data_IF_970006240277
#
_entry.id   IF_970006240277
#
_cell.length_a   1.000
_cell.length_b   1.000
_cell.length_c   1.000
_cell.angle_alpha   90.00
_cell.angle_beta   90.00
_cell.angle_gamma   90.00
#
_symmetry.space_group_name_H-M   'P 1'
#
loop_
_entity.id
_entity.type
_entity.pdbx_description
1 polymer ?
#
# COMPACT_ATOMS: atom_id res chain seq x y z
N UNK A 1 -1.22 18.05 89.73
CA UNK A 1 -2.05 17.56 89.07
C UNK A 1 -2.65 18.72 87.46
N UNK A 2 -1.81 18.69 86.96
CA UNK A 2 -1.73 17.92 85.61
C UNK A 2 -2.22 16.95 85.49
N UNK A 3 -3.32 17.83 84.53
CA UNK A 3 -4.60 17.28 83.24
C UNK A 3 -5.50 18.11 83.42
N UNK A 4 -5.02 19.28 82.86
CA UNK A 4 -6.32 19.71 81.84
C UNK A 4 -6.20 20.73 81.18
N UNK A 5 -5.09 20.96 80.31
CA UNK A 5 -4.13 21.58 78.96
C UNK A 5 -4.20 21.04 77.78
N UNK A 6 -4.87 19.68 77.64
CA UNK A 6 -4.04 19.19 76.17
C UNK A 6 -5.96 19.07 75.88
N UNK A 7 -6.73 19.98 75.66
CA UNK A 7 -7.65 19.70 74.46
C UNK A 7 -8.21 21.09 73.76
N UNK A 8 -7.06 21.57 73.55
CA UNK A 8 -7.20 22.69 72.09
C UNK A 8 -6.45 22.76 70.84
N UNK A 9 -6.42 21.09 70.57
CA UNK A 9 -6.03 21.15 69.41
C UNK A 9 -6.13 20.40 68.06
N UNK A 10 -8.21 21.01 68.07
CA UNK A 10 -8.35 20.80 66.78
C UNK A 10 -8.70 21.93 66.47
N UNK A 11 -8.11 22.95 65.72
CA UNK A 11 -8.67 23.59 64.67
C UNK A 11 -7.71 24.82 63.86
N UNK A 12 -7.30 24.23 62.53
CA UNK A 12 -6.67 25.24 61.65
C UNK A 12 -5.38 25.34 61.03
N UNK A 13 -5.21 24.72 60.09
CA UNK A 13 -4.02 24.58 59.19
C UNK A 13 -4.94 24.82 57.67
N UNK A 14 -5.33 26.15 57.99
CA UNK A 14 -5.86 27.22 56.61
C UNK A 14 -4.78 26.91 55.88
N UNK A 15 -4.70 26.28 54.70
CA UNK A 15 -4.33 26.19 53.49
C UNK A 15 -4.93 27.23 52.49
N UNK A 16 -3.76 28.47 52.18
CA UNK A 16 -4.45 29.53 51.82
C UNK A 16 -4.74 29.33 50.37
N UNK A 17 -6.20 29.87 49.72
CA UNK A 17 -6.82 29.65 48.68
C UNK A 17 -6.35 30.29 47.53
N UNK A 18 -5.29 30.81 47.54
CA UNK A 18 -4.38 31.29 46.04
C UNK A 18 -3.35 29.95 45.84
N UNK A 19 -3.05 29.07 46.48
CA UNK A 19 -2.06 28.31 45.82
C UNK A 19 -2.54 26.83 45.19
N UNK A 20 -3.97 26.88 45.50
CA UNK A 20 -4.95 25.74 45.03
C UNK A 20 -5.58 26.25 43.71
N UNK A 21 -5.47 27.36 43.47
CA UNK A 21 -5.60 28.26 41.96
C UNK A 21 -4.97 28.29 41.15
N UNK A 22 -3.73 28.31 41.33
CA UNK A 22 -2.70 28.13 40.66
C UNK A 22 -2.02 26.71 40.30
N UNK A 23 -2.18 25.82 40.74
CA UNK A 23 -2.21 24.89 40.53
C UNK A 23 -3.61 23.74 40.02
N UNK A 24 -4.34 24.62 40.09
CA UNK A 24 -5.91 24.11 38.99
C UNK A 24 -5.24 24.74 37.37
N UNK A 25 -5.19 26.13 37.25
CA UNK A 25 -4.96 26.65 36.12
C UNK A 25 -3.29 26.19 35.50
N UNK A 26 -2.19 25.93 35.99
CA UNK A 26 -1.48 24.88 35.45
C UNK A 26 -1.96 23.58 34.75
N UNK A 27 -2.88 22.82 35.57
CA UNK A 27 -3.14 21.59 35.26
C UNK A 27 -4.42 21.61 33.94
N UNK A 28 -5.45 22.86 34.08
CA UNK A 28 -5.84 23.21 32.90
C UNK A 28 -5.04 23.35 31.64
N UNK A 29 -4.20 24.30 31.67
CA UNK A 29 -2.98 24.70 30.28
C UNK A 29 -2.62 23.32 30.29
N UNK A 30 -2.26 22.40 30.74
CA UNK A 30 -1.38 21.48 30.49
C UNK A 30 -2.56 20.27 29.21
N UNK A 31 -3.42 20.09 29.77
CA UNK A 31 -4.79 19.55 29.64
C UNK A 31 -5.19 20.18 27.95
N UNK A 32 -5.05 21.51 27.78
CA UNK A 32 -5.69 22.45 26.56
C UNK A 32 -4.31 22.13 25.92
N UNK A 33 -3.14 21.91 26.35
CA UNK A 33 -1.87 22.03 25.31
C UNK A 33 -1.91 20.76 24.86
N UNK A 34 -2.23 19.47 25.45
CA UNK A 34 -2.70 18.62 25.15
C UNK A 34 -3.84 17.81 24.15
N UNK A 35 -4.54 18.26 24.06
CA UNK A 35 -5.87 18.60 23.14
C UNK A 35 -5.36 19.15 22.04
N UNK A 36 -4.69 20.58 21.78
CA UNK A 36 -4.26 21.16 21.00
C UNK A 36 -3.59 20.36 20.01
N UNK A 37 -2.48 19.61 21.08
CA UNK A 37 -1.74 18.89 20.56
C UNK A 37 -2.27 17.21 19.06
N UNK A 38 -3.32 16.47 20.25
CA UNK A 38 -3.72 15.68 19.48
C UNK A 38 -4.70 15.98 18.60
N UNK A 39 -5.42 17.02 18.60
CA UNK A 39 -6.40 17.75 17.60
C UNK A 39 -5.19 17.95 15.90
N UNK A 40 -3.85 18.91 16.32
CA UNK A 40 -3.47 19.16 15.37
C UNK A 40 -2.55 17.83 14.61
N UNK A 41 -1.94 16.81 15.39
CA UNK A 41 -1.25 15.55 14.88
C UNK A 41 -2.65 14.92 14.05
N UNK A 42 -3.84 14.98 14.70
CA UNK A 42 -4.62 13.79 14.18
C UNK A 42 -4.86 14.67 12.53
N UNK A 43 -5.12 16.02 12.39
CA UNK A 43 -5.53 16.50 10.80
C UNK A 43 -4.16 16.94 9.85
N UNK A 44 -2.96 16.93 10.81
CA UNK A 44 -2.00 16.60 9.70
C UNK A 44 -1.78 15.11 9.41
N UNK A 45 -1.83 14.10 10.57
CA UNK A 45 -2.32 12.90 9.55
C UNK A 45 -2.82 12.45 8.59
N UNK A 46 -4.20 13.36 8.49
CA UNK A 46 -5.77 13.24 8.11
C UNK A 46 -4.73 13.66 6.03
N UNK A 47 -4.45 14.51 5.84
CA UNK A 47 -4.21 15.12 4.63
C UNK A 47 -2.77 14.47 4.19
N UNK A 48 -1.75 14.15 5.24
CA UNK A 48 -0.39 13.24 4.95
C UNK A 48 -1.32 11.63 3.88
N UNK A 49 -2.44 11.03 4.63
CA UNK A 49 -2.98 10.17 3.80
C UNK A 49 -3.83 9.82 2.78
N UNK A 50 -4.99 10.89 2.92
CA UNK A 50 -5.28 11.50 1.51
C UNK A 50 -4.29 11.97 0.49
N UNK A 51 -3.85 12.45 0.88
CA UNK A 51 -2.17 12.48 0.12
C UNK A 51 -1.68 11.55 -0.69
N UNK A 52 -1.27 10.33 0.09
CA UNK A 52 -0.32 8.99 -0.51
C UNK A 52 -1.76 8.74 -1.42
N UNK A 53 -3.16 8.36 -0.88
CA UNK A 53 -3.96 7.99 -1.94
C UNK A 53 -3.97 8.88 -2.80
N UNK A 54 -3.89 9.57 -2.87
CA UNK A 54 -4.48 10.48 -4.38
C UNK A 54 -3.05 10.22 -5.02
N UNK A 55 -1.27 9.72 -4.48
CA UNK A 55 -0.37 9.57 -5.41
C UNK A 55 -0.34 8.13 -5.71
N UNK A 56 -0.95 7.07 -4.82
CA UNK A 56 -1.02 5.96 -5.32
C UNK A 56 -2.27 5.84 -6.88
N UNK A 57 -3.30 6.39 -6.59
CA UNK A 57 -4.21 5.99 -7.87
C UNK A 57 -3.62 6.54 -9.14
N UNK A 58 -2.92 8.04 -9.00
CA UNK A 58 -2.43 8.52 -9.97
C UNK A 58 -1.40 7.68 -10.48
N UNK A 59 -0.20 6.87 -9.80
CA UNK A 59 0.94 6.03 -10.56
C UNK A 59 0.53 4.95 -10.77
N UNK A 60 -1.07 4.32 -10.40
CA UNK A 60 -1.51 3.17 -10.58
C UNK A 60 -2.06 3.00 -11.75
N UNK A 61 -2.81 4.45 -11.64
CA UNK A 61 -3.64 4.48 -13.17
C UNK A 61 -2.65 4.77 -14.23
N UNK A 62 -1.49 5.81 -14.18
CA UNK A 62 -0.57 5.86 -15.52
C UNK A 62 0.29 3.85 -15.45
N UNK A 63 0.39 3.65 -14.92
CA UNK A 63 0.75 2.14 -14.68
C UNK A 63 -0.67 1.40 -15.93
N UNK A 64 -0.98 1.26 -15.20
CA UNK A 64 -2.44 0.72 -16.00
C UNK A 64 -2.33 0.97 -17.27
N UNK A 65 -2.33 1.85 -17.86
CA UNK A 65 -2.68 2.87 -19.15
C UNK A 65 -1.53 2.23 -19.92
N UNK A 66 -0.32 1.95 -19.29
CA UNK A 66 0.78 2.00 -19.91
C UNK A 66 1.23 -0.03 -19.92
N UNK A 67 0.35 -0.54 -18.66
CA UNK A 67 0.35 -2.23 -18.85
C UNK A 67 -0.90 -2.64 -20.37
N UNK A 68 -1.67 -1.32 -20.40
CA UNK A 68 -2.93 -1.85 -21.61
C UNK A 68 -1.96 -2.05 -22.67
N UNK A 69 -0.85 -0.95 -22.99
CA UNK A 69 -0.29 -1.05 -24.11
C UNK A 69 0.61 -1.81 -24.35
N UNK A 70 1.21 -2.09 -23.27
CA UNK A 70 2.25 -3.28 -23.48
C UNK A 70 1.71 -4.44 -23.87
N UNK A 71 0.82 -4.66 -22.84
CA UNK A 71 0.07 -6.24 -23.08
C UNK A 71 -0.32 -6.47 -24.53
N UNK A 72 -1.27 -5.59 -24.74
CA UNK A 72 -1.77 -5.78 -26.76
C UNK A 72 -0.39 -5.39 -27.66
N UNK A 73 0.29 -5.31 -27.19
CA UNK A 73 1.53 -5.48 -28.29
C UNK A 73 2.17 -6.29 -28.28
N UNK A 74 2.66 -6.59 -27.20
CA UNK A 74 3.77 -8.17 -27.06
C UNK A 74 3.10 -9.14 -26.52
N UNK A 75 1.61 -9.44 -26.66
CA UNK A 75 0.91 -10.94 -26.40
C UNK A 75 0.42 -11.47 -27.77
N UNK A 76 0.94 -10.37 -28.90
CA UNK A 76 -0.09 -10.22 -30.06
C UNK A 76 0.90 -11.85 -30.67
N UNK A 77 2.28 -11.50 -30.68
CA UNK A 77 3.54 -12.70 -31.51
C UNK A 77 3.26 -13.58 -30.81
N UNK A 78 2.43 -14.19 -29.88
CA UNK A 78 2.37 -15.64 -29.63
C UNK A 78 1.32 -16.38 -29.26
N UNK A 79 1.99 -17.98 -29.34
CA UNK A 79 1.14 -18.68 -29.23
C UNK A 79 -0.51 -18.22 -28.51
N UNK A 80 -1.62 -18.24 -28.68
CA UNK A 80 -2.54 -18.17 -27.54
C UNK A 80 -2.58 -18.47 -26.27
N UNK A 81 -2.91 -18.11 -25.27
CA UNK A 81 -2.11 -18.21 -23.65
C UNK A 81 -3.56 -19.34 -23.56
N UNK A 82 -3.26 -20.47 -23.14
CA UNK A 82 -4.55 -21.36 -22.80
C UNK A 82 -5.27 -21.48 -21.58
N UNK A 83 -4.06 -20.92 -20.75
CA UNK A 83 -4.45 -20.64 -19.27
C UNK A 83 -4.52 -19.57 -18.58
N UNK A 84 -4.56 -18.50 -17.61
CA UNK A 84 -4.06 -17.70 -16.59
C UNK A 84 -2.52 -17.69 -15.85
N UNK A 85 -2.22 -18.95 -15.92
CA UNK A 85 -0.81 -19.03 -15.39
C UNK A 85 0.28 -18.74 -16.83
N UNK A 86 -0.04 -19.27 -18.28
CA UNK A 86 0.91 -18.93 -19.05
C UNK A 86 0.72 -17.63 -19.17
N UNK A 87 -0.37 -16.26 -19.19
CA UNK A 87 -0.71 -15.00 -18.91
C UNK A 87 0.63 -14.64 -17.85
N UNK A 88 0.43 -15.18 -16.92
CA UNK A 88 1.37 -14.81 -15.43
C UNK A 88 2.90 -15.51 -16.02
N UNK A 89 2.92 -16.19 -16.53
CA UNK A 89 4.31 -16.80 -16.79
C UNK A 89 5.01 -15.62 -17.97
N UNK A 90 4.06 -14.90 -19.02
CA UNK A 90 4.45 -13.84 -19.65
C UNK A 90 4.57 -12.58 -18.89
N UNK A 91 4.07 -12.37 -17.75
CA UNK A 91 4.36 -11.66 -16.98
C UNK A 91 6.07 -11.62 -16.27
N UNK A 92 6.24 -12.76 -15.85
CA UNK A 92 7.87 -12.82 -14.97
C UNK A 92 8.84 -12.95 -16.23
N UNK A 93 8.48 -13.37 -17.37
CA UNK A 93 9.49 -13.36 -18.48
C UNK A 93 10.20 -12.50 -19.57
N UNK A 94 8.77 -12.01 -20.14
CA UNK A 94 8.82 -11.24 -20.97
C UNK A 94 8.60 -9.71 -20.32
N UNK A 95 7.80 -9.36 -20.04
CA UNK A 95 7.37 -8.27 -19.12
C UNK A 95 7.65 -7.84 -18.58
N UNK A 96 8.77 -8.65 -17.33
CA UNK A 96 9.98 -8.04 -16.52
C UNK A 96 10.75 -7.46 -17.09
N UNK A 97 11.72 -8.61 -18.40
CA UNK A 97 12.77 -8.31 -18.89
C UNK A 97 12.48 -6.95 -19.73
N UNK A 98 11.08 -6.33 -20.13
CA UNK A 98 11.63 -5.18 -21.27
C UNK A 98 11.07 -4.08 -20.41
N UNK A 99 10.48 -4.03 -18.85
CA UNK A 99 10.62 -3.55 -17.81
C UNK A 99 12.02 -3.15 -17.30
N UNK A 100 12.63 -3.88 -16.66
CA UNK A 100 13.34 -4.30 -15.94
C UNK A 100 14.78 -5.02 -16.31
N UNK A 101 15.18 -5.40 -17.36
CA UNK A 101 16.05 -6.31 -17.96
C UNK A 101 16.61 -7.35 -17.62
N UNK A 102 15.52 -8.10 -16.79
CA UNK A 102 15.59 -9.55 -15.67
C UNK A 102 14.07 -9.85 -15.52
N UNK A 103 14.65 -11.45 -15.54
CA UNK A 103 12.73 -12.10 -14.91
C UNK A 103 12.36 -12.02 -13.88
N UNK A 104 11.82 -12.49 -12.99
CA UNK A 104 11.50 -12.06 -11.95
C UNK A 104 11.98 -13.34 -11.48
N UNK A 105 12.12 -13.83 -9.98
CA UNK A 105 13.32 -14.69 -9.47
C UNK A 105 12.13 -15.99 -8.90
N UNK A 106 11.17 -15.43 -8.46
CA UNK A 106 9.91 -16.33 -7.81
C UNK A 106 8.77 -15.96 -8.37
N UNK A 107 7.84 -17.03 -8.23
CA UNK A 107 6.46 -17.20 -8.61
C UNK A 107 5.93 -18.18 -7.86
N UNK A 108 4.95 -18.19 -6.96
CA UNK A 108 4.39 -18.99 -6.20
C UNK A 108 2.48 -18.80 -6.47
N UNK A 109 2.30 -19.77 -6.91
CA UNK A 109 0.66 -20.07 -6.85
C UNK A 109 -0.29 -20.63 -5.82
N UNK A 110 -1.33 -20.39 -5.76
CA UNK A 110 -1.94 -21.35 -5.03
C UNK A 110 -3.11 -21.88 -6.25
N UNK A 111 -2.95 -22.08 -7.31
CA UNK A 111 -3.63 -22.83 -8.51
C UNK A 111 -5.05 -22.12 -8.39
N UNK A 112 -5.33 -21.24 -7.21
CA UNK A 112 -6.88 -20.95 -7.41
C UNK A 112 -6.82 -19.23 -7.22
N UNK A 113 -6.51 -18.60 -8.51
CA UNK A 113 -6.20 -17.41 -8.77
C UNK A 113 -5.60 -16.17 -8.02
N UNK A 114 -4.78 -17.14 -7.19
CA UNK A 114 -3.62 -16.14 -6.18
C UNK A 114 -2.53 -16.51 -6.72
N UNK A 115 -1.45 -15.50 -7.48
CA UNK A 115 -0.31 -15.49 -7.66
C UNK A 115 1.15 -14.61 -6.35
N UNK A 116 1.99 -14.68 -6.72
CA UNK A 116 3.07 -14.15 -6.04
C UNK A 116 4.12 -14.05 -6.42
N UNK A 117 4.87 -13.12 -7.13
CA UNK A 117 5.65 -12.42 -7.57
C UNK A 117 6.85 -11.96 -6.74
N UNK A 118 7.92 -12.21 -6.80
CA UNK A 118 8.86 -12.00 -5.62
C UNK A 118 10.41 -11.38 -6.71
N UNK A 119 10.51 -10.29 -6.26
CA UNK A 119 12.16 -10.18 -7.03
C UNK A 119 12.87 -9.44 -5.91
N UNK A 120 13.97 -10.24 -6.16
CA UNK A 120 15.03 -9.90 -4.40
C UNK A 120 15.96 -8.95 -5.04
N UNK A 121 15.81 -8.41 -6.14
CA UNK A 121 16.94 -6.99 -6.35
C UNK A 121 16.03 -6.00 -7.23
N UNK A 122 14.79 -5.46 -6.93
CA UNK A 122 14.39 -4.87 -7.61
C UNK A 122 14.61 -3.72 -7.96
N UNK A 123 15.08 -3.48 -9.58
CA UNK A 123 15.60 -2.42 -9.86
C UNK A 123 15.76 -1.10 -9.38
N UNK A 124 14.03 -0.55 -9.34
CA UNK A 124 14.01 0.87 -9.01
C UNK A 124 14.74 0.80 -7.55
N UNK A 125 14.38 -0.09 -6.76
CA UNK A 125 15.38 0.30 -5.37
C UNK A 125 16.95 0.24 -5.25
N UNK A 126 17.40 -0.15 -6.30
CA UNK A 126 19.63 -0.60 -6.44
C UNK A 126 20.06 0.51 -5.92
N UNK A 127 19.55 1.94 -6.54
CA UNK A 127 20.18 3.23 -6.34
C UNK A 127 19.27 4.14 -5.14
N UNK A 128 18.15 3.64 -4.57
CA UNK A 128 17.61 3.88 -2.76
C UNK A 128 18.96 3.69 -1.71
N UNK A 129 19.23 5.06 -1.26
CA UNK A 129 20.07 4.88 -0.33
C UNK A 129 19.20 6.26 0.88
N UNK A 130 19.73 5.49 1.97
CA UNK A 130 18.89 6.40 3.14
C UNK A 130 19.82 5.75 4.47
N UNK A 131 19.86 6.49 5.03
CA UNK A 131 20.55 6.89 6.70
C UNK A 131 19.69 5.90 7.61
N UNK A 132 18.43 5.15 7.40
CA UNK A 132 17.55 4.73 7.99
C UNK A 132 16.59 4.22 7.38
N UNK A 133 16.80 2.68 7.75
CA UNK A 133 16.54 1.73 6.61
C UNK A 133 15.14 1.09 6.39
N UNK A 134 14.34 1.47 7.81
CA UNK A 134 12.42 1.60 7.81
C UNK A 134 12.35 2.78 6.79
N UNK A 135 12.88 3.89 7.29
CA UNK A 135 12.85 5.42 6.12
C UNK A 135 12.68 5.05 4.48
N UNK A 136 13.45 4.05 4.23
CA UNK A 136 13.63 3.48 3.05
C UNK A 136 12.43 3.40 2.46
N UNK A 137 12.13 2.05 3.37
CA UNK A 137 11.09 1.03 3.24
C UNK A 137 9.76 1.61 2.70
N UNK A 138 9.73 2.90 3.75
CA UNK A 138 8.27 3.47 3.68
C UNK A 138 8.44 4.33 2.56
N UNK A 139 9.30 4.93 1.96
CA UNK A 139 9.98 5.28 0.54
C UNK A 139 9.33 4.88 -0.70
N UNK A 140 10.24 3.41 -0.37
CA UNK A 140 10.18 2.54 -1.67
C UNK A 140 9.19 1.95 -2.13
N UNK A 141 7.62 2.23 -1.19
CA UNK A 141 6.52 1.52 -1.64
C UNK A 141 5.96 2.25 -2.86
N UNK A 142 6.31 3.77 -2.79
CA UNK A 142 5.89 4.61 -4.11
C UNK A 142 6.10 4.13 -5.38
N UNK A 143 7.30 3.57 -5.30
CA UNK A 143 8.45 2.81 -6.80
C UNK A 143 7.61 1.15 -6.97
N UNK A 144 6.56 0.94 -6.06
CA UNK A 144 5.70 -0.15 -6.45
C UNK A 144 4.23 -0.15 -6.67
N UNK A 145 3.81 1.32 -6.50
CA UNK A 145 2.25 1.54 -7.01
C UNK A 145 2.66 1.68 -8.63
N UNK A 146 3.15 2.18 -9.77
CA UNK A 146 3.43 2.03 -11.14
C UNK A 146 3.58 0.99 -11.35
N UNK A 147 4.62 0.31 -11.12
CA UNK A 147 4.31 -1.32 -11.57
C UNK A 147 3.27 -2.32 -11.22
N UNK A 148 2.46 -2.51 -9.88
CA UNK A 148 1.46 -3.14 -10.01
C UNK A 148 -0.02 -2.31 -11.04
N UNK A 149 0.12 -1.12 -11.51
CA UNK A 149 -0.67 -0.69 -12.59
C UNK A 149 -0.09 -1.21 -14.06
N UNK A 150 1.23 -1.51 -13.97
CA UNK A 150 1.47 -2.27 -15.24
C UNK A 150 0.62 -3.47 -15.55
N UNK A 151 1.04 -4.51 -14.35
CA UNK A 151 0.72 -5.77 -14.54
C UNK A 151 -0.65 -5.76 -14.18
N UNK A 152 -1.77 -5.11 -13.39
CA UNK A 152 -3.37 -5.11 -14.20
C UNK A 152 -3.52 -4.29 -15.24
N UNK A 153 -2.80 -3.51 -15.72
CA UNK A 153 -3.16 -3.64 -17.57
C UNK A 153 -2.71 -4.60 -18.16
N UNK A 154 -1.87 -5.05 -17.78
CA UNK A 154 -1.66 -6.02 -18.80
C UNK A 154 -2.14 -7.57 -18.58
N UNK A 155 -2.78 -7.79 -17.42
CA UNK A 155 -3.48 -8.56 -17.40
C UNK A 155 -4.99 -8.00 -18.35
N UNK A 156 -5.83 -7.11 -17.95
CA UNK A 156 -6.77 -6.50 -18.41
C UNK A 156 -6.84 -6.38 -20.05
N UNK A 157 -5.59 -6.41 -20.73
CA UNK A 157 -5.35 -6.18 -22.24
C UNK A 157 -5.95 -8.11 -22.54
N UNK A 158 -5.82 -8.94 -21.44
CA UNK A 158 -5.64 -10.34 -22.29
C UNK A 158 -7.01 -10.68 -21.42
N UNK A 159 -8.14 -10.04 -21.30
CA UNK A 159 -9.62 -10.44 -20.29
C UNK A 159 -9.72 -10.99 -19.04
N UNK A 160 -8.18 -10.76 -18.34
CA UNK A 160 -7.78 -11.12 -16.78
C UNK A 160 -8.41 -10.24 -15.90
N UNK A 161 -9.10 -10.42 -15.52
CA UNK A 161 -9.78 -9.04 -14.05
C UNK A 161 -9.08 -9.54 -12.64
N UNK A 162 -8.04 -8.24 -12.38
CA UNK A 162 -6.88 -8.24 -11.43
C UNK A 162 -7.16 -7.51 -10.34
N UNK A 163 -6.57 -7.48 -9.18
CA UNK A 163 -6.24 -6.53 -8.06
C UNK A 163 -4.71 -7.33 -7.55
N UNK A 164 -4.06 -5.97 -8.07
CA UNK A 164 -2.20 -6.47 -7.64
C UNK A 164 -1.74 -5.14 -6.49
N UNK A 165 -1.59 -6.11 -5.21
CA UNK A 165 -0.88 -5.42 -4.19
C UNK A 165 0.57 -5.52 -4.33
N UNK A 166 1.58 -4.56 -3.63
CA UNK A 166 3.05 -5.06 -3.54
C UNK A 166 3.47 -4.37 -2.58
N UNK A 167 4.33 -4.86 -1.96
CA UNK A 167 5.62 -4.40 -0.70
C UNK A 167 6.61 -4.84 -0.85
N UNK A 168 7.43 -4.20 0.23
CA UNK A 168 8.89 -4.25 0.09
C UNK A 168 9.18 -4.84 1.48
N UNK A 169 9.30 -5.72 2.57
CA UNK A 169 9.95 -6.21 4.02
C UNK A 169 11.53 -5.49 3.87
N UNK A 170 12.22 -5.45 3.00
CA UNK A 170 13.32 -5.73 3.34
C UNK A 170 13.95 -4.70 1.27
N UNK A 171 15.15 -3.60 1.44
CA UNK A 171 15.56 -3.54 0.31
C UNK A 171 16.59 -4.43 -0.32
N UNK A 172 16.59 -4.76 -1.79
CA UNK A 172 16.17 -4.18 -2.53
C UNK A 172 14.80 -5.57 -3.01
N UNK A 173 14.37 -6.32 -2.18
CA UNK A 173 13.28 -6.86 -2.26
C UNK A 173 12.01 -6.43 -2.64
N UNK A 174 11.03 -7.09 -3.85
CA UNK A 174 9.87 -6.59 -3.78
C UNK A 174 8.84 -7.46 -4.14
N UNK A 175 7.90 -7.43 -3.51
CA UNK A 175 6.64 -8.54 -3.45
C UNK A 175 5.39 -8.30 -4.18
N UNK A 176 4.91 -9.03 -5.14
CA UNK A 176 3.74 -9.01 -5.88
C UNK A 176 2.91 -9.64 -5.90
N UNK A 177 1.94 -9.36 -4.93
CA UNK A 177 0.56 -10.26 -5.27
C UNK A 177 -0.78 -9.60 -6.16
N UNK A 178 -1.10 -11.19 -7.04
CA UNK A 178 -2.24 -11.22 -7.53
C UNK A 178 -2.90 -12.01 -7.35
N UNK A 179 -4.19 -11.21 -8.06
CA UNK A 179 -5.56 -11.76 -7.22
C UNK A 179 -6.15 -11.58 -8.32
N UNK A 180 -6.70 -12.93 -9.24
CA UNK A 180 -7.08 -12.52 -10.17
C UNK A 180 -9.30 -12.94 -9.67
N UNK A 181 -10.07 -12.49 -10.46
CA UNK A 181 -11.38 -11.94 -10.17
C UNK A 181 -11.76 -13.29 -10.91
N UNK A 182 -12.27 -14.24 -10.75
CA UNK A 182 -13.49 -15.76 -11.23
C UNK A 182 -13.16 -15.17 -13.12
N UNK A 183 -12.07 -15.25 -13.77
CA UNK A 183 -11.93 -15.37 -15.52
C UNK A 183 -11.03 -16.78 -15.38
N UNK A 184 -12.05 -17.64 -15.90
CA UNK A 184 -12.06 -19.08 -16.69
C UNK A 184 -11.53 -18.25 -17.98
N UNK A 185 -10.36 -18.15 -18.62
CA UNK A 185 -10.84 -17.89 -19.84
C UNK A 185 -11.20 -18.72 -20.92
N UNK A 186 -12.24 -18.17 -21.00
CA UNK A 186 -13.20 -19.10 -22.08
C UNK A 186 -12.10 -18.79 -23.25
N UNK A 187 -11.99 -20.04 -23.92
CA UNK A 187 -11.22 -20.18 -24.97
C UNK A 187 -12.95 -19.92 -26.06
N UNK A 188 -13.17 -18.75 -26.61
CA UNK A 188 -13.81 -18.37 -27.35
C UNK A 188 -13.89 -19.11 -29.04
N UNK A 189 -14.47 -20.44 -28.63
CA UNK A 189 -14.96 -21.20 -30.30
C UNK A 189 -16.29 -20.74 -30.53
N UNK A 190 -15.89 -20.42 -31.71
CA UNK A 190 -17.51 -20.28 -32.37
C UNK A 190 -17.94 -18.99 -32.97
N UNK A 191 -17.59 -18.83 -34.27
CA UNK A 191 -18.75 -18.03 -35.42
C UNK A 191 -19.12 -17.31 -35.08
N UNK A 192 -19.62 -16.23 -35.41
CA UNK A 192 -20.70 -15.67 -35.90
C UNK A 192 -20.39 -15.12 -37.26
N UNK A 193 -21.33 -16.17 -38.40
CA UNK A 193 -21.69 -15.90 -39.64
C UNK A 193 -22.65 -14.36 -39.77
N UNK A 194 -22.31 -13.43 -40.63
CA UNK A 194 -23.12 -12.91 -40.87
C UNK A 194 -24.31 -13.47 -41.79
N UNK A 195 -25.67 -13.49 -41.90
CA UNK A 195 -26.48 -13.68 -42.85
C UNK A 195 -27.12 -12.41 -43.74
N UNK A 196 -26.62 -12.46 -44.89
CA UNK A 196 -26.79 -12.19 -45.95
C UNK A 196 -28.70 -11.64 -46.14
N UNK A 197 -29.46 -11.17 -45.73
CA UNK A 197 -30.50 -11.01 -46.17
C UNK A 197 -30.89 -10.09 -47.42
N UNK A 198 -31.10 -10.78 -48.47
CA UNK A 198 -31.78 -10.29 -49.80
C UNK A 198 -32.00 -8.75 -50.07
#
# INVERSE_FOLDING_TARGET
>A
MAERIVQELELGEKDSPVKQNEALDIKNKEREKEKEKDSKSSVAVMDDEEYREAIYFRLESLGYRVGLGLGERFSRDRPRFADNLDVIKFLCKDLWTILFRKQVDNLKTNHRGVYVLTDNAFRPFIRMSMSVRSEAVMRAQTYLWFPCGIIRGTLASVGIEATVQAESSDLPLATFQIKTINSTVTANAGGSGTPVVT
#
